data_IF_674785354381
#
_entry.id   IF_674785354381
#
_cell.length_a   1.000
_cell.length_b   1.000
_cell.length_c   1.000
_cell.angle_alpha   90.00
_cell.angle_beta   90.00
_cell.angle_gamma   90.00
#
_symmetry.space_group_name_H-M   'P 1'
#
loop_
_entity.id
_entity.type
_entity.pdbx_description
1 polymer ?
#
# COMPACT_ATOMS: atom_id res chain seq x y z
N UNK A 1 5.96 11.46 11.34
CA UNK A 1 6.83 11.46 10.45
C UNK A 1 6.83 9.76 10.18
N UNK A 2 6.82 9.48 8.82
CA UNK A 2 7.24 8.27 8.28
C UNK A 2 8.67 8.19 8.10
N UNK A 3 9.40 7.01 8.41
CA UNK A 3 10.61 6.64 8.77
C UNK A 3 11.11 5.99 8.28
N UNK A 4 11.70 5.88 6.21
CA UNK A 4 11.97 4.18 5.60
C UNK A 4 13.25 4.02 5.94
N UNK A 5 13.33 2.46 6.47
CA UNK A 5 14.86 1.96 6.66
C UNK A 5 14.87 0.92 6.19
N UNK A 6 16.29 0.48 5.51
CA UNK A 6 16.82 -0.69 5.13
C UNK A 6 17.52 -1.28 6.37
N UNK A 7 17.43 -2.61 6.11
CA UNK A 7 18.38 -3.68 7.21
C UNK A 7 19.61 -4.35 5.92
N UNK A 8 20.82 -4.28 5.80
CA UNK A 8 21.65 -4.98 5.56
C UNK A 8 21.93 -6.13 5.88
N UNK A 9 22.64 -7.05 4.53
CA UNK A 9 23.14 -8.31 5.36
C UNK A 9 23.87 -8.48 6.39
N UNK A 10 24.36 -7.35 7.38
CA UNK A 10 24.90 -7.87 8.50
C UNK A 10 23.90 -7.38 9.61
N UNK A 11 22.98 -6.85 9.63
CA UNK A 11 22.12 -6.75 10.54
C UNK A 11 21.63 -5.68 10.55
N UNK A 12 22.16 -4.49 9.92
CA UNK A 12 22.68 -3.32 10.13
C UNK A 12 21.69 -2.37 9.70
N UNK A 13 20.85 -1.63 10.79
CA UNK A 13 19.71 -0.79 10.14
C UNK A 13 20.24 0.86 9.41
N UNK A 14 19.64 0.93 8.68
CA UNK A 14 20.42 2.23 7.89
C UNK A 14 19.08 2.74 7.68
N UNK A 15 19.15 3.95 8.26
CA UNK A 15 17.83 5.31 7.39
C UNK A 15 17.93 5.66 6.04
N UNK A 16 16.70 5.45 5.12
CA UNK A 16 16.55 5.56 3.97
C UNK A 16 16.37 7.11 3.39
N UNK A 17 14.71 7.44 4.04
CA UNK A 17 14.23 8.43 4.01
C UNK A 17 13.39 8.97 5.46
N UNK A 18 13.00 10.22 5.88
CA UNK A 18 12.41 10.93 6.76
C UNK A 18 11.57 11.66 6.15
N UNK A 19 10.30 11.42 5.90
CA UNK A 19 8.80 12.03 5.47
C UNK A 19 8.14 12.66 6.49
N UNK A 20 8.06 14.39 6.71
CA UNK A 20 7.37 15.03 7.36
C UNK A 20 5.81 14.44 7.58
N UNK A 21 5.37 13.71 7.21
CA UNK A 21 3.83 12.58 6.76
C UNK A 21 3.77 11.32 6.63
N UNK A 22 2.89 10.92 6.79
CA UNK A 22 2.19 9.44 6.31
C UNK A 22 3.18 8.74 4.65
N UNK A 23 3.56 8.01 4.81
CA UNK A 23 4.26 7.42 3.92
C UNK A 23 3.76 6.21 3.32
N UNK A 24 4.46 5.73 1.85
CA UNK A 24 3.56 5.36 1.36
C UNK A 24 3.96 3.72 1.56
N UNK A 25 4.91 3.25 2.49
CA UNK A 25 5.55 1.85 2.68
C UNK A 25 4.17 1.23 3.62
N UNK A 26 3.93 2.51 4.60
CA UNK A 26 2.91 2.54 5.73
C UNK A 26 1.10 2.16 5.59
N UNK A 27 1.13 2.08 3.91
CA UNK A 27 -0.29 1.80 3.82
C UNK A 27 -0.87 0.44 4.14
N UNK A 28 -0.42 -0.11 4.03
CA UNK A 28 -0.38 -1.22 4.31
C UNK A 28 -1.07 -1.45 5.83
N UNK A 29 -1.00 -0.70 7.01
CA UNK A 29 -1.98 -0.56 7.70
C UNK A 29 -2.95 0.01 8.31
N UNK A 30 -3.78 0.14 6.95
CA UNK A 30 -5.40 0.65 7.04
C UNK A 30 -5.98 -1.02 7.52
N UNK A 31 -5.12 -1.79 7.19
CA UNK A 31 -5.81 -3.49 7.46
C UNK A 31 -5.11 -4.17 7.96
N UNK A 32 -3.82 -4.16 7.72
CA UNK A 32 -2.60 -4.49 8.87
C UNK A 32 -2.57 -4.46 10.42
N UNK A 33 -3.10 -3.23 10.91
CA UNK A 33 -2.62 -2.88 12.20
C UNK A 33 -4.31 -2.46 13.11
N UNK A 34 -4.20 -2.30 14.14
CA UNK A 34 -5.54 -1.46 14.97
C UNK A 34 -5.83 -0.20 14.78
N UNK A 35 -4.44 0.61 14.97
CA UNK A 35 -4.60 1.51 14.22
C UNK A 35 -3.96 2.01 12.96
N UNK A 36 -4.19 3.07 12.09
CA UNK A 36 -3.49 2.42 10.60
C UNK A 36 -2.78 4.09 10.80
N UNK A 37 -1.73 4.18 10.06
CA UNK A 37 -0.67 5.45 9.90
C UNK A 37 -1.62 6.57 9.78
N UNK A 38 -2.10 6.50 9.15
CA UNK A 38 -3.30 7.71 8.88
C UNK A 38 -3.95 7.86 10.31
N UNK A 39 -4.61 7.54 11.34
CA UNK A 39 -5.36 7.57 11.90
C UNK A 39 -4.42 8.14 13.22
N UNK A 40 -3.15 7.31 13.41
CA UNK A 40 -2.06 7.68 13.95
C UNK A 40 -1.41 8.87 13.79
N UNK A 41 -1.29 9.69 12.05
CA UNK A 41 -0.91 11.21 12.13
C UNK A 41 -2.50 11.96 12.25
N UNK A 42 -3.39 11.69 12.64
CA UNK A 42 -4.34 12.67 12.71
C UNK A 42 -4.43 12.81 14.57
N UNK A 43 -4.09 11.21 15.27
CA UNK A 43 -4.38 11.57 16.45
C UNK A 43 -3.31 12.81 16.80
N UNK A 44 -2.04 12.57 16.32
CA UNK A 44 -0.70 13.45 17.19
C UNK A 44 -0.93 14.79 16.67
N UNK A 45 -1.71 15.12 15.91
CA UNK A 45 -1.69 16.81 14.74
C UNK A 45 -3.16 17.32 15.93
N UNK A 46 -3.84 16.44 16.66
CA UNK A 46 -4.81 16.80 17.31
C UNK A 46 -4.66 16.70 18.65
N UNK A 47 -3.63 16.16 18.80
CA UNK A 47 -3.17 16.03 20.49
C UNK A 47 -3.85 15.05 21.53
N UNK A 48 -4.67 13.82 20.56
CA UNK A 48 -5.31 12.91 21.12
C UNK A 48 -4.14 11.68 21.04
N UNK A 49 -4.87 10.84 22.50
CA UNK A 49 -3.64 9.94 22.80
C UNK A 49 -3.31 8.84 21.59
N UNK A 50 -2.04 8.60 21.31
CA UNK A 50 -2.11 7.29 20.53
C UNK A 50 -2.62 6.14 20.00
N UNK A 51 -3.16 5.14 19.36
CA UNK A 51 -3.80 4.26 19.18
C UNK A 51 -2.89 3.10 19.18
N UNK A 52 -2.98 1.71 19.55
CA UNK A 52 -2.55 0.38 19.42
C UNK A 52 -1.50 0.86 18.05
N UNK A 53 -0.38 0.05 17.97
CA UNK A 53 0.05 0.03 17.05
C UNK A 53 0.56 -1.64 16.24
N UNK A 54 -0.34 -2.56 17.30
CA UNK A 54 -0.52 -4.11 17.25
C UNK A 54 -0.44 -4.18 15.59
N UNK A 55 -0.26 -5.20 15.32
CA UNK A 55 -0.54 -5.94 13.85
C UNK A 55 -1.53 -6.93 14.05
N UNK A 56 -2.73 -7.36 13.34
CA UNK A 56 -3.87 -7.73 13.66
C UNK A 56 -3.86 -8.91 12.29
N UNK A 57 -3.24 -8.74 10.94
CA UNK A 57 -3.09 -9.36 9.93
C UNK A 57 -2.16 -9.07 9.40
N UNK A 58 -1.60 -10.52 9.04
CA UNK A 58 -0.13 -10.43 7.72
C UNK A 58 -1.16 -9.60 6.25
N UNK A 59 -0.14 -8.97 5.90
CA UNK A 59 -0.68 -8.06 4.66
C UNK A 59 0.58 -7.44 3.80
N UNK A 60 0.27 -8.07 2.24
CA UNK A 60 1.30 -6.94 1.36
C UNK A 60 0.25 -5.98 0.67
N UNK A 61 1.50 -5.10 0.61
CA UNK A 61 0.74 -4.32 -0.08
C UNK A 61 1.63 -3.69 -1.61
N UNK A 62 0.81 -3.40 -2.75
CA UNK A 62 1.60 -3.56 -3.99
C UNK A 62 0.67 -2.24 -4.56
N UNK A 63 2.02 -1.27 -4.85
CA UNK A 63 1.62 0.01 -5.50
C UNK A 63 1.08 -0.20 -7.18
N UNK A 64 0.19 0.41 -7.51
CA UNK A 64 -0.80 0.71 -8.46
C UNK A 64 -0.10 1.53 -9.46
N UNK A 65 1.25 1.50 -10.20
CA UNK A 65 1.67 2.30 -11.36
C UNK A 65 1.07 2.77 -12.56
N UNK A 66 1.58 3.78 -13.18
CA UNK A 66 1.09 3.73 -14.58
C UNK A 66 2.35 3.41 -14.98
N UNK A 67 2.05 2.82 -16.39
CA UNK A 67 2.78 1.67 -17.68
C UNK A 67 3.49 2.57 -18.18
N UNK A 68 5.12 2.29 -17.84
CA UNK A 68 6.26 2.69 -19.25
C UNK A 68 5.71 2.35 -20.51
N UNK A 69 5.56 3.84 -21.43
CA UNK A 69 5.65 4.15 -22.59
C UNK A 69 4.06 4.86 -22.36
N UNK A 70 3.16 4.97 -21.22
CA UNK A 70 1.95 5.73 -21.34
C UNK A 70 1.57 6.64 -20.48
N UNK A 71 1.17 7.69 -21.36
CA UNK A 71 0.38 8.95 -20.52
C UNK A 71 -0.43 9.41 -21.06
N UNK A 72 -2.09 9.48 -20.13
CA UNK A 72 -3.18 9.80 -20.75
C UNK A 72 -3.92 9.65 -19.83
N UNK A 73 -5.72 9.86 -20.39
CA UNK A 73 -6.32 9.37 -19.11
C UNK A 73 -6.61 8.04 -19.44
N UNK A 74 -7.16 7.31 -17.96
CA UNK A 74 -7.59 5.76 -18.24
C UNK A 74 -8.95 5.44 -17.49
N UNK A 75 -9.09 4.05 -17.57
CA UNK A 75 -10.33 3.52 -16.91
C UNK A 75 -10.53 3.35 -15.65
N UNK A 76 -11.36 3.58 -14.75
CA UNK A 76 -11.66 3.51 -13.63
C UNK A 76 -11.24 1.58 -13.51
N UNK A 77 -10.51 1.68 -12.79
CA UNK A 77 -9.95 0.13 -11.92
C UNK A 77 -10.62 0.05 -10.60
N UNK A 78 -11.61 -1.38 -11.26
CA UNK A 78 -12.29 -1.85 -9.82
C UNK A 78 -12.02 -3.35 -9.63
N UNK A 79 -12.01 -3.67 -8.84
CA UNK A 79 -11.79 -5.10 -7.58
C UNK A 79 -12.78 -4.86 -6.57
N UNK A 80 -13.24 -5.58 -6.93
CA UNK A 80 -14.32 -6.46 -5.66
C UNK A 80 -13.72 -8.26 -5.42
N UNK A 81 -12.92 -8.39 -4.70
CA UNK A 81 -12.30 -10.02 -3.81
C UNK A 81 -11.90 -9.58 -2.37
N UNK A 82 -12.86 -10.34 -2.08
CA UNK A 82 -12.61 -11.21 -0.04
C UNK A 82 -11.28 -10.75 0.08
N UNK A 83 -10.41 -10.20 1.00
CA UNK A 83 -9.01 -10.03 1.19
C UNK A 83 -8.71 -9.00 0.84
N UNK A 84 -9.03 -8.72 -0.47
CA UNK A 84 -8.00 -7.89 -1.29
C UNK A 84 -8.80 -6.44 -1.28
N UNK A 85 -8.25 -5.27 -0.72
CA UNK A 85 -8.53 -3.83 -0.58
C UNK A 85 -7.84 -3.08 -1.74
N UNK A 86 -8.72 -2.65 -2.78
CA UNK A 86 -8.07 -1.49 -3.73
C UNK A 86 -8.47 -0.54 -3.60
N UNK A 87 -7.10 0.84 -3.25
CA UNK A 87 -7.49 2.25 -2.81
C UNK A 87 -6.76 2.69 -4.88
N UNK A 88 -7.79 3.66 -5.45
CA UNK A 88 -7.20 4.61 -6.37
C UNK A 88 -7.02 5.89 -6.10
N UNK A 89 -5.96 6.63 -6.09
CA UNK A 89 -5.76 7.93 -5.41
C UNK A 89 -6.58 9.06 -6.58
N UNK A 90 -7.54 8.53 -7.38
CA UNK A 90 -8.20 9.90 -8.27
C UNK A 90 -7.56 10.63 -8.81
N UNK A 91 -6.13 10.37 -9.29
CA UNK A 91 -5.42 10.95 -10.39
C UNK A 91 -6.14 10.69 -11.93
N UNK A 92 -6.49 11.71 -12.72
CA UNK A 92 -7.09 11.62 -14.05
C UNK A 92 -6.01 11.29 -14.64
N UNK A 93 -4.86 11.43 -14.89
CA UNK A 93 -3.90 10.83 -16.16
C UNK A 93 -2.80 10.60 -15.29
N UNK A 94 -2.68 9.17 -15.70
CA UNK A 94 -1.70 7.93 -15.95
C UNK A 94 -0.30 9.13 -15.95
N UNK A 95 0.82 8.64 -15.35
CA UNK A 95 2.22 8.94 -16.40
C UNK A 95 3.21 7.54 -15.79
N UNK A 96 4.31 7.05 -16.62
CA UNK A 96 5.41 6.51 -16.05
C UNK A 96 5.80 6.94 -15.17
N UNK A 97 5.69 5.30 -14.42
CA UNK A 97 5.88 5.21 -12.65
C UNK A 97 5.29 6.34 -11.44
N UNK A 98 4.34 6.73 -12.40
CA UNK A 98 3.29 7.41 -11.62
C UNK A 98 2.01 6.87 -10.38
N UNK A 99 2.77 6.98 -9.07
CA UNK A 99 1.89 6.33 -8.23
C UNK A 99 0.27 6.83 -8.63
N UNK A 100 -0.58 5.40 -8.83
CA UNK A 100 -2.34 5.71 -9.20
C UNK A 100 -2.61 5.36 -8.25
N UNK A 101 -2.31 4.36 -7.07
CA UNK A 101 -3.08 3.30 -6.21
C UNK A 101 -2.29 2.49 -5.50
N UNK A 102 -3.02 1.37 -5.03
CA UNK A 102 -2.31 0.48 -4.32
C UNK A 102 -3.42 -0.82 -4.28
N UNK A 103 -3.14 -2.15 -3.78
CA UNK A 103 -3.78 -2.68 -3.20
C UNK A 103 -3.05 -3.72 -1.76
N UNK A 104 -4.16 -3.83 -0.95
CA UNK A 104 -3.66 -4.79 -0.07
C UNK A 104 -3.66 -6.05 0.21
N UNK A 105 -3.58 -7.32 0.12
CA UNK A 105 -2.93 -8.48 -0.07
C UNK A 105 -4.01 -8.65 1.84
N UNK A 106 -4.68 -8.99 2.28
CA UNK A 106 -4.74 -9.61 3.74
C UNK A 106 -5.14 -11.16 3.90
N UNK A 107 -4.13 -11.56 5.14
CA UNK A 107 -4.63 -12.80 4.99
C UNK A 107 -5.98 -12.79 6.83
N UNK A 108 -6.75 -12.80 6.35
CA UNK A 108 -7.89 -12.67 7.42
C UNK A 108 -7.81 -13.62 8.03
N UNK A 109 -7.64 -14.67 7.78
CA UNK A 109 -7.32 -15.97 8.88
C UNK A 109 -6.12 -16.33 9.29
N UNK A 110 -5.00 -15.44 9.33
CA UNK A 110 -3.88 -15.54 9.51
C UNK A 110 -2.93 -17.60 9.19
N UNK A 111 -3.59 -17.86 7.95
CA UNK A 111 -2.90 -19.31 7.28
C UNK A 111 -2.26 -19.21 6.70
N UNK A 112 -1.93 -18.14 5.87
CA UNK A 112 -1.24 -18.27 4.68
C UNK A 112 0.34 -17.65 5.20
N UNK A 113 1.29 -18.52 4.12
CA UNK A 113 2.72 -18.09 4.44
C UNK A 113 2.58 -16.82 3.54
N UNK A 114 3.71 -16.26 3.69
CA UNK A 114 4.42 -15.09 2.52
C UNK A 114 4.72 -15.08 0.96
N UNK A 115 4.79 -16.60 0.96
CA UNK A 115 4.26 -17.22 -0.67
C UNK A 115 3.60 -16.86 -1.36
N UNK A 116 2.46 -17.46 -0.41
CA UNK A 116 1.11 -17.95 -0.54
C UNK A 116 0.50 -16.31 -1.05
N UNK A 117 0.61 -15.67 0.21
CA UNK A 117 0.18 -13.84 -0.55
C UNK A 117 0.62 -13.17 -1.54
N UNK A 118 2.06 -13.42 -1.84
CA UNK A 118 2.60 -12.69 -2.97
C UNK A 118 2.46 -13.46 -4.39
N UNK A 119 1.89 -14.85 -4.51
CA UNK A 119 0.81 -15.61 -5.74
C UNK A 119 -0.09 -14.50 -5.63
N UNK A 120 -1.02 -14.66 -4.39
CA UNK A 120 -2.19 -13.62 -4.36
C UNK A 120 -2.03 -12.18 -5.34
N UNK A 121 -1.17 -11.80 -4.73
CA UNK A 121 -0.44 -10.30 -5.65
C UNK A 121 -0.30 -10.46 -6.66
N UNK A 122 0.41 -11.57 -7.36
CA UNK A 122 1.16 -11.69 -8.52
C UNK A 122 -0.47 -11.89 -9.59
N UNK A 123 -1.50 -12.33 -9.44
CA UNK A 123 -2.61 -12.55 -9.90
C UNK A 123 -4.12 -11.41 -9.72
N UNK A 124 -3.40 -10.79 -8.69
CA UNK A 124 -4.27 -9.57 -8.34
C UNK A 124 -3.76 -8.40 -9.55
N UNK A 125 -2.37 -8.44 -9.78
CA UNK A 125 -1.12 -7.33 -10.92
C UNK A 125 -2.35 -7.53 -12.20
N UNK A 126 -2.44 -8.68 -12.57
CA UNK A 126 -2.73 -8.62 -13.89
C UNK A 126 -4.60 -8.52 -14.13
N UNK A 127 -4.97 -8.31 -13.46
CA UNK A 127 -6.72 -7.58 -12.99
C UNK A 127 -6.48 -6.05 -12.94
N UNK A 128 -5.55 -5.87 -12.19
CA UNK A 128 -5.82 -4.03 -11.89
C UNK A 128 -5.04 -3.58 -12.85
N UNK A 129 -4.97 -3.92 -14.15
CA UNK A 129 -3.93 -3.22 -14.89
C UNK A 129 -4.23 -1.75 -15.64
N UNK A 130 -3.92 -0.78 -15.59
CA UNK A 130 -4.02 0.33 -15.82
C UNK A 130 -3.98 0.50 -17.64
N UNK A 131 -5.59 0.50 -17.75
CA UNK A 131 -5.80 0.49 -19.46
C UNK A 131 -6.37 1.75 -19.89
N UNK A 132 -5.84 2.11 -21.32
CA UNK A 132 -6.36 3.62 -21.49
C UNK A 132 -7.93 3.82 -21.76
N UNK A 133 -8.33 4.89 -21.94
CA UNK A 133 -9.38 5.43 -22.24
C UNK A 133 -10.03 5.49 -23.86
N UNK A 134 -9.18 5.42 -24.58
CA UNK A 134 -9.28 5.78 -26.07
C UNK A 134 -9.44 4.01 -26.50
#
# INVERSE_FOLDING_TARGET
FGIEMFIDQNNKILINEIAPRVHNSGHHTLQSCKTSQFEQHLRAILGLDLGSTDLIHKTVMYNILGPDGFEGKYKPVKLEKDGIYLKMYGKVVSKPQRKLGHFNVVDMNDLKNTSELLGIVDEVKNIVSIVSLD
#
